data_IF_042301677221
#
_entry.id   IF_042301677221
#
_cell.length_a   1.000
_cell.length_b   1.000
_cell.length_c   1.000
_cell.angle_alpha   90.00
_cell.angle_beta   90.00
_cell.angle_gamma   90.00
#
_symmetry.space_group_name_H-M   'P 1'
#
loop_
_entity.id
_entity.type
_entity.pdbx_description
1 polymer ?
#
# COMPACT_ATOMS: atom_id res chain seq x y z
N UNK A 1 18.56 3.42 20.47
CA UNK A 1 17.80 4.16 19.13
C UNK A 1 18.15 5.69 18.81
N UNK A 2 18.73 6.30 19.44
CA UNK A 2 18.57 7.90 19.12
C UNK A 2 20.09 8.12 18.17
N UNK A 3 21.07 7.01 17.81
CA UNK A 3 22.16 6.91 16.92
C UNK A 3 21.38 6.48 15.21
N UNK A 4 20.15 5.13 15.80
CA UNK A 4 20.10 5.13 14.27
C UNK A 4 18.86 6.23 14.00
N UNK A 5 18.48 7.11 14.40
CA UNK A 5 17.82 8.49 13.82
C UNK A 5 18.55 9.36 13.56
N UNK A 6 19.48 9.70 13.96
CA UNK A 6 20.95 10.13 14.04
C UNK A 6 21.64 10.30 12.60
N UNK A 7 21.52 8.85 12.35
CA UNK A 7 22.18 8.13 11.12
C UNK A 7 20.92 8.68 9.81
N UNK A 8 19.10 8.60 10.08
CA UNK A 8 18.75 9.04 8.88
C UNK A 8 18.48 10.25 8.89
N UNK A 9 18.45 11.18 9.87
CA UNK A 9 18.74 13.07 9.41
C UNK A 9 20.34 13.26 8.76
N UNK A 10 20.83 12.65 8.98
CA UNK A 10 22.17 12.66 8.25
C UNK A 10 22.35 12.76 6.98
N UNK A 11 21.55 11.31 6.67
CA UNK A 11 21.50 11.19 5.11
C UNK A 11 20.42 11.72 4.51
N UNK A 12 19.66 12.54 5.47
CA UNK A 12 18.49 13.37 4.71
C UNK A 12 19.31 14.75 4.28
N UNK A 13 19.86 15.23 5.17
CA UNK A 13 20.42 16.30 5.13
C UNK A 13 21.74 16.08 3.74
N UNK A 14 22.39 15.17 3.68
CA UNK A 14 23.29 14.72 2.68
C UNK A 14 22.29 14.22 0.78
N UNK A 15 21.37 13.81 1.31
CA UNK A 15 20.21 14.25 0.09
C UNK A 15 20.05 14.94 -0.53
N UNK A 16 19.86 16.13 0.64
CA UNK A 16 19.40 17.81 0.14
C UNK A 16 20.43 18.19 -0.32
N UNK A 17 21.98 17.77 0.43
CA UNK A 17 23.03 18.66 0.01
C UNK A 17 23.68 18.46 -1.57
N UNK A 18 22.92 17.08 -1.72
CA UNK A 18 23.34 16.65 -3.13
C UNK A 18 22.34 17.21 -4.41
N UNK A 19 21.59 18.16 -3.37
CA UNK A 19 20.53 18.41 -4.57
C UNK A 19 20.68 19.92 -4.96
N UNK A 20 21.62 21.00 -3.87
CA UNK A 20 22.15 21.73 -4.08
C UNK A 20 23.68 21.92 -4.90
N UNK A 21 24.50 20.19 -5.23
CA UNK A 21 25.53 20.39 -5.71
C UNK A 21 25.14 20.05 -6.90
N UNK A 22 23.97 19.45 -7.46
CA UNK A 22 23.78 19.04 -8.70
C UNK A 22 23.26 20.26 -9.35
N UNK A 23 22.59 21.46 -8.44
CA UNK A 23 22.26 22.62 -9.19
C UNK A 23 23.99 23.61 -9.48
N UNK A 24 24.63 23.50 -8.73
CA UNK A 24 26.09 24.03 -8.98
C UNK A 24 26.67 23.65 -10.31
N UNK A 25 26.52 22.14 -10.19
CA UNK A 25 27.55 21.70 -11.20
C UNK A 25 26.77 21.75 -12.18
N UNK A 26 25.19 21.59 -12.67
CA UNK A 26 24.47 21.88 -13.94
C UNK A 26 25.16 23.54 -14.33
N UNK A 27 25.21 24.01 -13.67
CA UNK A 27 25.88 26.26 -14.13
C UNK A 27 27.06 26.02 -14.48
N UNK A 28 27.56 24.92 -13.92
CA UNK A 28 29.41 25.35 -13.97
C UNK A 28 29.82 24.62 -15.02
N UNK A 29 30.16 25.75 -16.27
CA UNK A 29 31.31 25.41 -17.76
C UNK A 29 32.26 24.05 -17.61
N UNK A 30 32.36 23.31 -18.11
CA UNK A 30 33.26 22.74 -17.87
C UNK A 30 33.21 21.61 -17.32
N UNK A 31 32.24 21.16 -16.40
CA UNK A 31 31.74 20.22 -15.45
C UNK A 31 31.02 18.86 -16.70
N UNK A 32 31.09 17.94 -16.50
CA UNK A 32 30.88 16.63 -17.26
C UNK A 32 28.85 16.52 -17.03
N UNK A 33 28.67 17.42 -16.09
CA UNK A 33 27.08 17.67 -15.99
C UNK A 33 26.68 18.85 -16.37
N UNK A 34 27.33 20.03 -17.11
CA UNK A 34 27.35 21.23 -17.28
C UNK A 34 26.07 21.01 -18.35
N UNK A 35 24.84 21.60 -17.86
CA UNK A 35 23.28 21.89 -18.98
C UNK A 35 23.13 20.13 -19.16
N UNK A 36 23.15 19.30 -18.20
CA UNK A 36 22.85 17.96 -18.05
C UNK A 36 21.63 17.52 -17.49
N UNK A 37 21.26 18.52 -15.97
CA UNK A 37 20.49 18.28 -15.17
C UNK A 37 19.07 18.76 -15.55
N UNK A 38 18.49 18.01 -15.50
CA UNK A 38 16.83 18.66 -15.61
C UNK A 38 16.17 18.74 -14.21
N UNK A 39 16.64 20.34 -13.66
CA UNK A 39 16.55 20.45 -11.95
C UNK A 39 14.81 20.78 -11.69
N UNK A 40 13.68 20.87 -12.99
CA UNK A 40 12.22 20.85 -12.57
C UNK A 40 12.06 18.82 -12.60
N UNK A 41 12.67 18.54 -12.95
CA UNK A 41 12.39 16.63 -13.12
C UNK A 41 13.29 15.85 -11.85
N UNK A 42 13.38 16.22 -10.99
CA UNK A 42 13.87 15.79 -9.92
C UNK A 42 13.72 14.75 -9.04
N UNK A 43 13.88 13.51 -8.58
CA UNK A 43 13.56 12.14 -8.36
C UNK A 43 14.89 11.74 -6.91
N UNK A 44 14.31 11.85 -5.68
CA UNK A 44 15.12 11.24 -4.55
C UNK A 44 14.79 9.51 -4.52
N UNK A 45 15.05 8.60 -4.11
CA UNK A 45 15.20 7.69 -3.70
C UNK A 45 16.32 7.01 -2.58
N UNK A 46 15.74 5.99 -1.97
CA UNK A 46 16.74 5.43 -0.82
C UNK A 46 16.19 3.98 -0.81
N UNK A 47 16.99 3.00 -0.11
CA UNK A 47 16.88 1.78 0.44
C UNK A 47 17.01 1.79 1.76
N UNK A 48 16.09 0.78 2.48
CA UNK A 48 16.39 0.38 3.87
C UNK A 48 15.81 1.74 4.55
N UNK A 49 17.31 1.92 5.73
CA UNK A 49 16.94 3.26 6.27
C UNK A 49 17.13 5.02 5.50
N UNK A 50 17.57 4.55 4.33
CA UNK A 50 17.76 5.29 3.33
C UNK A 50 16.23 5.72 2.97
N UNK A 51 15.16 4.38 2.60
CA UNK A 51 14.01 5.01 3.08
C UNK A 51 13.49 6.14 3.65
N UNK A 52 13.73 5.90 4.71
CA UNK A 52 13.34 6.57 5.91
C UNK A 52 13.69 8.52 5.60
N UNK A 53 15.27 8.08 5.29
CA UNK A 53 16.16 9.69 4.69
C UNK A 53 15.01 10.27 3.99
N UNK A 54 14.82 9.51 2.85
CA UNK A 54 14.17 10.00 1.94
C UNK A 54 12.52 10.52 2.17
N UNK A 55 11.91 9.59 3.10
CA UNK A 55 10.62 10.35 3.39
C UNK A 55 10.47 11.74 4.58
N UNK A 56 11.87 11.87 5.17
CA UNK A 56 12.30 13.30 5.64
C UNK A 56 12.26 14.10 5.02
N UNK A 57 13.21 14.08 3.55
CA UNK A 57 13.04 14.44 2.80
C UNK A 57 12.28 15.01 1.68
N UNK A 58 11.33 14.11 1.79
CA UNK A 58 9.48 14.15 1.40
C UNK A 58 8.68 15.52 1.61
N UNK A 59 8.88 15.21 3.25
CA UNK A 59 8.01 16.24 4.02
C UNK A 59 8.41 17.40 3.88
N UNK A 60 9.59 17.58 3.47
CA UNK A 60 10.23 19.10 3.10
C UNK A 60 10.08 19.61 1.85
N UNK A 61 9.21 18.85 0.65
CA UNK A 61 9.01 19.21 -0.65
C UNK A 61 7.78 20.01 -0.54
N UNK A 62 7.52 20.87 0.58
CA UNK A 62 6.18 21.66 1.06
C UNK A 62 6.93 22.65 1.52
N UNK A 63 6.63 23.65 1.81
CA UNK A 63 7.24 24.83 2.74
C UNK A 63 7.13 24.44 4.13
N UNK A 64 8.19 24.47 4.83
CA UNK A 64 7.84 23.61 6.61
C UNK A 64 8.58 25.27 7.74
N UNK A 65 8.18 25.63 8.61
CA UNK A 65 8.70 26.09 9.23
C UNK A 65 9.40 25.20 10.18
N UNK A 66 11.21 26.06 10.64
CA UNK A 66 12.07 25.13 10.80
C UNK A 66 12.78 26.76 12.15
N UNK A 67 12.19 26.67 13.47
CA UNK A 67 13.11 27.50 14.52
C UNK A 67 12.91 28.62 14.32
N UNK A 68 10.85 28.82 13.49
CA UNK A 68 10.42 29.80 13.71
C UNK A 68 10.78 30.74 12.16
N UNK A 69 11.69 30.13 11.31
CA UNK A 69 11.80 30.42 10.07
C UNK A 69 11.12 29.35 8.92
N UNK A 70 10.59 30.25 7.82
CA UNK A 70 10.06 29.48 6.60
C UNK A 70 11.00 28.99 6.47
N UNK A 71 11.44 27.56 6.05
CA UNK A 71 12.30 27.02 4.94
C UNK A 71 11.67 26.83 3.35
N UNK A 72 12.41 27.33 2.21
CA UNK A 72 12.01 26.83 1.03
C UNK A 72 11.61 25.30 0.89
N UNK A 73 10.63 25.08 -0.18
CA UNK A 73 10.39 23.26 0.09
C UNK A 73 11.45 23.30 -1.35
N UNK A 74 11.80 21.73 -1.02
CA UNK A 74 12.75 21.07 -2.15
C UNK A 74 11.95 21.06 -3.32
N UNK A 75 12.78 21.18 -3.88
CA UNK A 75 12.15 21.41 -6.01
C UNK A 75 12.31 19.71 -5.88
N UNK A 76 11.64 19.20 -6.06
CA UNK A 76 11.01 16.98 -6.15
C UNK A 76 10.13 17.16 -6.81
N UNK A 77 9.91 16.31 -7.99
CA UNK A 77 9.07 15.85 -9.07
C UNK A 77 8.49 14.20 -8.39
N UNK A 78 9.13 13.60 -7.46
CA UNK A 78 8.49 12.89 -6.65
C UNK A 78 9.93 11.62 -5.53
N UNK A 79 9.42 10.86 -5.24
CA UNK A 79 10.08 9.93 -4.39
C UNK A 79 9.97 7.85 -4.44
N UNK A 80 11.33 7.78 -4.43
CA UNK A 80 11.51 6.26 -4.36
C UNK A 80 11.32 5.52 -3.49
N UNK A 81 10.91 4.83 -2.23
CA UNK A 81 11.52 4.34 -1.09
C UNK A 81 11.86 2.74 -1.58
N UNK A 82 12.75 2.55 -1.36
CA UNK A 82 13.13 0.56 -1.78
C UNK A 82 13.13 -0.21 -0.34
N UNK A 83 12.12 -0.96 0.02
CA UNK A 83 12.04 -1.20 1.61
C UNK A 83 12.48 -0.59 2.26
N UNK A 84 11.97 0.90 2.26
CA UNK A 84 11.97 1.99 3.38
C UNK A 84 10.92 1.29 4.50
N UNK A 85 12.25 2.35 5.14
CA UNK A 85 11.41 2.27 6.67
C UNK A 85 11.81 3.63 7.28
N UNK A 86 11.09 4.43 8.11
CA UNK A 86 11.17 5.18 9.12
C UNK A 86 11.17 5.36 10.91
N UNK A 87 12.38 4.78 11.49
CA UNK A 87 12.06 4.44 12.87
C UNK A 87 11.72 5.99 13.76
N UNK A 88 11.76 6.85 13.37
CA UNK A 88 11.12 8.21 14.09
C UNK A 88 9.89 8.32 14.16
N UNK A 89 8.56 7.24 13.18
CA UNK A 89 7.22 7.28 13.11
C UNK A 89 6.91 5.96 14.21
N UNK A 90 7.65 5.81 14.76
CA UNK A 90 7.33 4.86 16.00
C UNK A 90 6.96 5.62 17.66
N UNK A 91 5.96 5.30 18.11
CA UNK A 91 5.87 6.41 19.34
C UNK A 91 6.78 5.89 20.49
N UNK A 92 7.19 4.71 20.92
CA UNK A 92 8.06 4.13 21.54
C UNK A 92 9.51 4.78 21.59
N UNK A 93 9.77 5.45 20.11
CA UNK A 93 11.19 5.93 19.51
C UNK A 93 11.67 7.45 20.48
N UNK A 94 10.14 7.94 20.37
CA UNK A 94 9.96 9.33 21.23
C UNK A 94 10.78 9.34 22.94
N UNK A 95 11.85 8.86 22.49
CA UNK A 95 12.51 9.70 24.14
C UNK A 95 13.57 10.58 23.41
N UNK A 96 13.08 11.81 23.12
CA UNK A 96 13.32 12.81 22.55
C UNK A 96 12.92 13.10 21.27
N UNK A 97 11.76 14.13 21.77
CA UNK A 97 11.22 14.97 20.33
C UNK A 97 12.88 15.40 19.66
N UNK A 98 12.76 15.01 18.42
CA UNK A 98 13.58 15.48 17.61
C UNK A 98 13.04 17.07 16.90
N UNK A 99 13.51 17.65 17.61
CA UNK A 99 13.23 19.32 17.59
C UNK A 99 13.51 19.59 15.79
N UNK A 100 14.77 18.70 15.54
CA UNK A 100 15.35 19.21 14.30
C UNK A 100 14.45 18.84 13.26
N UNK A 101 14.05 17.95 12.92
CA UNK A 101 13.10 17.37 12.05
C UNK A 101 11.45 16.70 12.51
N UNK A 102 10.33 16.72 12.36
CA UNK A 102 9.11 16.41 13.25
C UNK A 102 9.26 15.66 11.73
N UNK A 103 8.70 14.29 12.60
CA UNK A 103 7.92 13.02 11.47
C UNK A 103 6.00 13.62 11.33
N UNK A 104 5.89 13.96 10.09
CA UNK A 104 4.91 14.78 9.88
C UNK A 104 3.72 13.12 9.74
N UNK A 105 2.62 13.91 10.82
CA UNK A 105 1.50 12.49 10.85
C UNK A 105 0.89 12.40 9.48
N UNK A 106 1.21 13.11 8.90
CA UNK A 106 0.99 12.51 6.89
C UNK A 106 1.78 13.00 6.03
N UNK A 107 2.21 12.49 4.91
CA UNK A 107 3.87 12.44 4.34
C UNK A 107 3.22 13.84 3.07
N UNK A 108 4.20 14.65 2.45
CA UNK A 108 4.07 15.46 1.84
C UNK A 108 3.09 14.57 0.34
N UNK A 109 2.68 15.78 -0.38
CA UNK A 109 1.94 15.64 -1.41
C UNK A 109 2.61 15.09 -2.84
N UNK A 110 3.90 14.97 -2.43
CA UNK A 110 4.30 14.73 -3.79
C UNK A 110 3.86 13.02 -4.68
N UNK A 111 3.96 12.71 -5.64
CA UNK A 111 3.85 11.29 -6.35
C UNK A 111 5.27 10.56 -5.56
N UNK A 112 4.81 9.71 -4.89
CA UNK A 112 5.46 8.43 -3.94
C UNK A 112 5.27 7.06 -5.25
N UNK A 113 6.89 6.49 -4.72
CA UNK A 113 6.49 5.12 -5.54
C UNK A 113 6.84 4.42 -4.19
N UNK A 114 6.66 3.05 -3.50
CA UNK A 114 7.29 2.04 -2.11
C UNK A 114 7.44 0.88 -2.98
N UNK A 115 8.41 0.76 -3.05
CA UNK A 115 8.52 -0.97 -3.41
C UNK A 115 8.96 -1.73 -2.18
N UNK A 116 8.45 -3.06 -2.31
CA UNK A 116 8.22 -4.04 -0.85
C UNK A 116 8.72 -5.37 -1.00
N UNK A 117 9.48 -5.99 -0.29
CA UNK A 117 9.99 -7.30 -0.85
C UNK A 117 9.14 -8.25 0.07
N UNK A 118 7.98 -9.04 -0.54
CA UNK A 118 7.15 -9.92 -0.06
C UNK A 118 7.85 -10.75 1.19
N UNK A 119 8.82 -10.77 0.98
CA UNK A 119 10.09 -11.49 2.48
C UNK A 119 10.91 -10.95 2.82
N UNK A 120 10.35 -9.83 3.28
CA UNK A 120 11.39 -8.48 3.24
C UNK A 120 12.08 -8.88 4.95
N UNK A 121 12.87 -9.54 5.87
CA UNK A 121 12.89 -9.15 7.21
C UNK A 121 13.93 -8.29 8.05
N UNK A 122 14.43 -7.10 7.31
CA UNK A 122 14.81 -6.39 8.20
C UNK A 122 13.90 -5.42 8.70
N UNK A 123 12.50 -5.22 7.75
CA UNK A 123 11.24 -4.78 8.06
C UNK A 123 10.13 -5.83 7.97
N UNK A 124 9.62 -6.33 9.31
CA UNK A 124 8.40 -6.92 8.80
C UNK A 124 7.45 -5.57 9.15
N UNK A 125 6.21 -6.26 8.50
CA UNK A 125 4.91 -4.36 8.30
C UNK A 125 4.79 -4.69 9.74
N UNK A 126 4.25 -3.21 10.02
CA UNK A 126 3.75 -2.11 9.44
C UNK A 126 4.90 -1.43 8.76
N UNK A 127 6.06 -1.48 8.75
CA UNK A 127 6.80 -0.12 8.58
C UNK A 127 7.05 0.09 6.69
N UNK A 128 7.09 -0.93 6.21
CA UNK A 128 6.92 0.03 5.28
C UNK A 128 5.50 0.73 4.60
N UNK A 129 4.29 -0.03 5.11
CA UNK A 129 3.01 -0.03 4.44
C UNK A 129 2.70 0.99 5.61
N UNK A 130 3.50 1.40 6.52
CA UNK A 130 2.93 3.33 7.19
C UNK A 130 3.08 4.12 6.13
N UNK A 131 3.72 4.25 5.28
CA UNK A 131 3.97 5.64 4.27
C UNK A 131 2.92 5.54 3.20
N UNK A 132 2.23 4.64 2.88
CA UNK A 132 1.20 4.52 2.25
C UNK A 132 -0.23 5.08 2.61
N UNK A 133 -0.07 4.22 4.11
CA UNK A 133 -0.84 5.09 5.41
C UNK A 133 -1.48 6.11 5.21
N UNK A 134 -0.14 7.12 5.04
CA UNK A 134 -0.23 8.34 5.64
C UNK A 134 0.20 9.32 3.61
N UNK A 135 0.19 8.40 3.16
CA UNK A 135 0.38 9.16 1.64
C UNK A 135 -0.90 10.14 1.48
N UNK A 136 -0.66 11.53 1.05
CA UNK A 136 -1.32 12.55 1.02
C UNK A 136 -1.45 13.32 -0.75
N UNK A 137 -0.66 12.72 -1.18
CA UNK A 137 -0.06 12.26 -2.72
C UNK A 137 -0.36 11.82 -3.34
N UNK A 138 -0.59 11.45 -5.02
CA UNK A 138 -0.31 9.98 -5.30
C UNK A 138 0.40 9.03 -4.84
N UNK A 139 0.36 7.96 -4.88
CA UNK A 139 1.06 6.97 -4.35
C UNK A 139 1.05 5.77 -4.70
N UNK A 140 2.04 4.87 -4.91
CA UNK A 140 1.92 3.83 -5.91
C UNK A 140 2.70 2.49 -4.32
N UNK A 141 2.41 1.66 -4.08
CA UNK A 141 3.01 0.78 -3.21
C UNK A 141 2.84 -0.62 -4.34
N UNK A 142 4.18 -0.93 -4.60
CA UNK A 142 4.39 -2.39 -5.16
C UNK A 142 5.43 -3.64 -3.90
N UNK A 143 4.46 -4.65 -3.90
CA UNK A 143 4.97 -5.24 -3.12
C UNK A 143 5.90 -6.34 -4.37
N UNK A 144 6.72 -6.63 -4.49
CA UNK A 144 7.09 -7.51 -5.47
C UNK A 144 7.25 -9.03 -4.64
N UNK A 145 6.58 -10.00 -5.63
CA UNK A 145 6.82 -11.82 -4.61
C UNK A 145 7.78 -12.34 -4.92
N UNK A 146 8.27 -12.99 -4.01
CA UNK A 146 9.53 -13.78 -3.92
C UNK A 146 10.47 -12.73 -3.33
N UNK A 147 10.47 -12.19 -3.73
CA UNK A 147 11.68 -11.14 -3.18
C UNK A 147 12.50 -11.06 -1.90
N UNK A 148 13.01 -10.58 -1.97
CA UNK A 148 13.70 -10.19 -0.32
C UNK A 148 14.14 -9.11 0.05
N UNK A 149 14.79 -8.27 1.41
CA UNK A 149 15.20 -7.03 1.76
C UNK A 149 16.35 -6.59 0.75
N UNK A 150 17.52 -7.71 0.73
CA UNK A 150 19.23 -7.43 0.57
C UNK A 150 19.33 -7.65 -1.01
N UNK A 151 18.15 -7.89 -1.90
CA UNK A 151 18.58 -8.32 -3.54
C UNK A 151 18.48 -6.83 -4.30
N UNK A 152 17.88 -5.57 -3.30
CA UNK A 152 18.23 -4.35 -4.12
C UNK A 152 19.11 -3.76 -3.96
N UNK A 153 19.98 -4.51 -3.07
CA UNK A 153 21.56 -4.51 -3.55
C UNK A 153 22.30 -5.21 -4.05
N UNK A 154 22.92 -4.41 -4.46
CA UNK A 154 24.62 -5.16 -5.75
C UNK A 154 25.21 -6.70 -4.64
N UNK A 155 25.83 -6.09 -3.32
CA UNK A 155 26.57 -6.95 -2.98
C UNK A 155 25.89 -7.79 -1.75
N UNK A 156 25.34 -7.45 -1.20
CA UNK A 156 24.98 -8.55 0.18
C UNK A 156 23.98 -9.61 -0.47
N UNK A 157 24.00 -10.91 -0.02
CA UNK A 157 23.55 -12.00 -0.20
C UNK A 157 22.10 -12.22 0.20
N UNK A 158 21.47 -13.62 0.13
CA UNK A 158 20.34 -13.90 0.25
C UNK A 158 19.97 -14.10 1.94
N UNK A 159 18.78 -13.38 2.54
CA UNK A 159 18.33 -13.18 3.98
C UNK A 159 18.80 -14.96 4.19
N UNK A 160 18.83 -14.87 5.49
CA UNK A 160 19.39 -16.62 6.30
C UNK A 160 17.56 -17.30 5.93
N UNK A 161 17.41 -18.89 5.94
CA UNK A 161 15.86 -18.99 6.41
C UNK A 161 15.41 -18.85 8.18
N UNK A 162 14.32 -18.26 8.20
CA UNK A 162 13.77 -18.45 9.12
C UNK A 162 12.05 -19.22 8.58
N UNK A 163 11.85 -19.75 7.82
CA UNK A 163 11.08 -20.94 8.27
C UNK A 163 10.51 -21.35 9.32
N UNK A 164 11.00 -21.53 10.45
CA UNK A 164 10.36 -21.66 11.98
C UNK A 164 9.76 -20.53 12.07
N UNK A 165 9.50 -19.16 11.58
CA UNK A 165 8.81 -18.00 12.36
C UNK A 165 7.79 -17.82 11.04
N UNK A 166 7.49 -18.80 10.05
CA UNK A 166 6.54 -18.69 8.92
C UNK A 166 6.99 -17.62 7.89
N UNK A 167 8.27 -17.39 7.83
CA UNK A 167 8.52 -16.90 6.77
C UNK A 167 9.91 -17.37 6.18
N UNK A 168 9.21 -17.30 4.01
CA UNK A 168 9.94 -18.18 3.56
C UNK A 168 11.48 -17.91 2.94
N UNK A 169 12.23 -18.53 2.20
CA UNK A 169 13.21 -17.88 1.81
C UNK A 169 12.38 -17.65 0.83
N UNK A 170 13.30 -16.18 0.07
CA UNK A 170 13.04 -15.54 -1.39
C UNK A 170 13.19 -16.45 -2.29
N UNK A 171 12.28 -16.52 -3.15
CA UNK A 171 11.95 -17.50 -4.15
C UNK A 171 12.67 -16.68 -6.26
N UNK A 172 12.62 -15.99 -6.04
CA UNK A 172 13.22 -14.93 -6.99
C UNK A 172 15.08 -15.15 -6.74
N UNK A 173 15.57 -14.52 -7.93
CA UNK A 173 16.45 -14.33 -7.97
C UNK A 173 17.11 -12.55 -8.04
N UNK A 174 18.08 -12.23 -7.27
CA UNK A 174 18.12 -11.14 -7.18
C UNK A 174 18.07 -10.04 -8.63
N UNK A 175 18.10 -10.68 -9.51
CA UNK A 175 18.59 -10.23 -11.57
C UNK A 175 16.33 -9.67 -11.22
N UNK A 176 15.79 -10.70 -10.96
CA UNK A 176 14.45 -10.76 -11.46
C UNK A 176 13.90 -9.66 -10.49
N UNK A 177 13.68 -9.95 -9.55
CA UNK A 177 13.71 -8.63 -8.17
C UNK A 177 14.19 -7.10 -8.51
N UNK A 178 15.27 -7.02 -9.20
CA UNK A 178 16.29 -5.58 -9.70
C UNK A 178 15.17 -5.54 -11.08
N UNK A 179 14.98 -6.06 -11.85
CA UNK A 179 14.20 -6.13 -13.06
C UNK A 179 12.50 -5.77 -13.05
N UNK A 180 12.16 -6.47 -12.14
CA UNK A 180 10.92 -6.21 -11.42
C UNK A 180 10.60 -4.50 -11.19
N UNK A 181 11.11 -4.49 -10.17
CA UNK A 181 11.95 -2.93 -9.11
C UNK A 181 12.03 -1.64 -10.23
N UNK A 182 13.03 -1.97 -11.11
CA UNK A 182 13.40 -0.97 -11.95
C UNK A 182 12.19 -0.42 -13.68
N UNK A 183 11.62 -1.96 -13.24
CA UNK A 183 10.72 -1.61 -14.40
C UNK A 183 9.20 -0.65 -14.25
N UNK A 184 9.33 -0.86 -12.49
CA UNK A 184 7.82 0.27 -11.97
C UNK A 184 8.73 1.37 -12.02
N UNK A 185 10.07 1.48 -11.32
CA UNK A 185 11.04 3.14 -10.87
C UNK A 185 10.64 3.17 -12.20
N UNK A 186 11.09 3.31 -13.48
CA UNK A 186 11.26 4.08 -15.02
C UNK A 186 9.70 4.27 -15.16
N UNK A 187 8.76 3.83 -14.76
CA UNK A 187 7.02 3.90 -15.31
C UNK A 187 7.14 5.31 -14.61
N UNK A 188 7.09 4.93 -13.01
CA UNK A 188 6.91 6.22 -12.33
C UNK A 188 7.81 7.16 -12.82
N UNK A 189 8.87 7.46 -13.15
CA UNK A 189 9.72 8.41 -13.21
C UNK A 189 9.41 8.83 -14.79
N UNK A 190 8.58 7.96 -15.94
CA UNK A 190 8.48 8.50 -16.96
C UNK A 190 6.71 9.27 -16.95
N UNK A 191 6.56 8.44 -16.34
CA UNK A 191 4.97 9.02 -15.80
C UNK A 191 4.81 10.15 -15.16
N UNK A 192 5.67 10.61 -14.26
CA UNK A 192 6.06 12.23 -13.54
C UNK A 192 6.42 12.96 -14.10
N UNK A 193 7.73 12.52 -14.81
CA UNK A 193 8.77 13.59 -15.35
C UNK A 193 7.95 14.01 -17.10
N UNK A 194 7.44 13.40 -17.83
CA UNK A 194 7.03 12.99 -19.17
C UNK A 194 5.13 13.07 -18.94
N UNK A 195 4.53 12.93 -17.81
CA UNK A 195 3.27 13.13 -17.76
C UNK A 195 2.58 11.72 -18.90
N UNK A 196 3.12 10.92 -19.15
CA UNK A 196 2.92 10.11 -19.91
C UNK A 196 1.74 9.05 -19.02
N UNK A 197 0.38 9.32 -19.29
CA UNK A 197 -0.73 8.96 -19.16
C UNK A 197 -0.94 7.03 -19.46
N UNK A 198 0.12 7.09 -20.26
CA UNK A 198 -0.28 5.17 -20.69
C UNK A 198 0.12 4.44 -19.65
N UNK A 199 0.97 4.84 -18.50
CA UNK A 199 1.55 4.07 -17.34
C UNK A 199 0.99 4.25 -16.59
N UNK A 200 -0.39 4.52 -16.44
CA UNK A 200 -1.22 4.73 -15.23
C UNK A 200 -2.07 3.03 -14.53
N UNK A 201 -2.00 2.74 -15.97
CA UNK A 201 -2.65 1.10 -15.49
C UNK A 201 -1.57 0.14 -14.85
N UNK A 202 -0.07 0.19 -15.38
CA UNK A 202 0.38 -0.26 -14.14
C UNK A 202 1.61 0.07 -13.38
N UNK A 203 0.94 1.39 -12.59
CA UNK A 203 1.28 2.11 -11.22
C UNK A 203 0.16 2.55 -10.40
N UNK A 204 -1.50 2.07 -11.35
CA UNK A 204 -2.89 2.04 -9.95
C UNK A 204 -3.19 0.71 -10.41
N UNK A 205 -2.84 -0.45 -9.81
CA UNK A 205 -3.28 -1.49 -10.25
C UNK A 205 -4.27 -2.24 -11.14
N UNK A 206 -4.76 -1.07 -12.44
CA UNK A 206 -5.41 -1.94 -13.54
C UNK A 206 -4.42 -3.32 -14.31
N UNK A 207 -3.53 -2.81 -14.84
CA UNK A 207 -2.43 -3.88 -15.36
C UNK A 207 -1.89 -5.12 -14.88
N UNK A 208 -1.48 -4.89 -13.47
CA UNK A 208 -1.06 -5.94 -12.86
C UNK A 208 -1.90 -6.87 -11.90
N UNK A 209 -3.27 -6.29 -11.74
CA UNK A 209 -4.31 -7.00 -11.18
C UNK A 209 -4.36 -8.64 -11.48
N UNK A 210 -4.39 -9.13 -10.10
CA UNK A 210 -4.27 -10.65 -9.85
C UNK A 210 -2.98 -11.63 -11.00
N UNK A 211 -1.76 -10.47 -10.69
CA UNK A 211 -0.18 -10.83 -10.94
C UNK A 211 0.46 -11.84 -9.86
N UNK A 212 1.04 -12.81 -10.27
CA UNK A 212 1.92 -13.55 -9.61
C UNK A 212 2.90 -13.07 -9.29
N UNK A 213 3.57 -11.63 -9.91
CA UNK A 213 4.61 -10.96 -9.91
C UNK A 213 4.82 -10.01 -9.03
N UNK A 214 3.79 -9.61 -8.84
CA UNK A 214 3.61 -8.05 -8.33
C UNK A 214 2.66 -7.37 -7.67
N UNK A 215 2.48 -7.38 -6.48
CA UNK A 215 0.67 -7.08 -5.63
C UNK A 215 1.00 -5.18 -6.14
N UNK A 216 0.21 -4.58 -6.74
CA UNK A 216 0.08 -2.91 -6.75
C UNK A 216 -0.85 -3.36 -5.22
N UNK A 217 -0.99 -1.55 -4.50
CA UNK A 217 -2.02 -0.81 -4.14
C UNK A 217 -1.57 0.50 -4.24
N UNK A 218 -2.62 1.49 -4.68
CA UNK A 218 -2.53 2.69 -4.90
C UNK A 218 -3.31 3.86 -3.86
N UNK A 219 -2.71 4.92 -4.06
CA UNK A 219 -3.54 6.27 -3.11
C UNK A 219 -3.17 7.11 -4.34
N UNK A 220 -4.73 7.12 -5.27
CA UNK A 220 -4.84 8.23 -6.85
C UNK A 220 -5.64 9.39 -5.97
N UNK A 221 -5.31 10.12 -5.65
CA UNK A 221 -5.85 11.40 -5.23
C UNK A 221 -5.93 12.57 -6.23
N UNK A 222 -6.74 11.82 -7.80
CA UNK A 222 -6.64 12.53 -8.81
C UNK A 222 -7.96 12.09 -9.37
N UNK A 223 -9.29 11.43 -9.10
CA UNK A 223 -10.22 11.51 -9.65
C UNK A 223 -11.62 11.78 -8.04
N UNK A 224 -13.13 11.90 -8.77
CA UNK A 224 -14.00 12.43 -7.79
C UNK A 224 -14.00 11.21 -6.93
N UNK A 225 -14.14 10.94 -5.18
CA UNK A 225 -13.82 9.87 -4.37
C UNK A 225 -14.84 9.85 -3.26
N UNK A 226 -15.30 9.00 -3.33
CA UNK A 226 -16.00 8.76 -2.02
C UNK A 226 -15.57 7.23 -1.32
N UNK A 227 -15.22 7.96 0.14
CA UNK A 227 -14.59 6.84 0.73
C UNK A 227 -15.27 6.33 1.62
N UNK A 228 -15.48 5.15 1.86
CA UNK A 228 -16.87 4.52 2.21
C UNK A 228 -16.24 3.93 3.70
N UNK A 229 -14.84 3.30 3.76
CA UNK A 229 -14.29 3.02 5.10
C UNK A 229 -13.12 3.09 4.90
N UNK A 230 -12.31 3.52 5.74
CA UNK A 230 -10.59 3.88 5.96
C UNK A 230 -10.41 2.98 7.04
N UNK A 231 -10.92 2.30 7.88
CA UNK A 231 -10.81 1.49 9.20
C UNK A 231 -9.89 2.13 9.90
N UNK A 232 -9.71 3.42 10.03
CA UNK A 232 -8.70 4.17 10.91
C UNK A 232 -9.15 4.99 11.50
N UNK A 233 -10.32 4.96 12.24
CA UNK A 233 -11.47 5.74 13.33
C UNK A 233 -11.79 4.66 13.92
N UNK A 234 -11.64 3.92 14.21
CA UNK A 234 -11.15 2.69 15.32
C UNK A 234 -12.67 2.55 15.72
N UNK A 235 -13.28 2.79 14.86
CA UNK A 235 -15.12 2.29 15.14
C UNK A 235 -15.19 1.49 14.45
N UNK A 236 -15.66 -0.21 14.78
CA UNK A 236 -15.51 -1.03 14.12
C UNK A 236 -17.14 -1.12 13.71
N UNK A 237 -17.92 -0.72 14.30
CA UNK A 237 -19.78 -0.84 14.26
C UNK A 237 -19.78 0.40 12.83
N UNK A 238 -19.38 1.24 12.53
CA UNK A 238 -19.59 2.80 11.61
C UNK A 238 -18.58 2.51 10.73
N UNK A 239 -18.72 3.25 9.53
CA UNK A 239 -17.86 3.92 8.87
C UNK A 239 -17.67 5.44 8.85
N UNK A 240 -16.69 5.78 7.90
CA UNK A 240 -16.15 7.15 7.49
C UNK A 240 -17.50 7.95 6.98
N UNK A 241 -18.62 7.21 6.93
CA UNK A 241 -19.59 8.07 6.12
C UNK A 241 -21.02 7.93 7.09
N UNK A 242 -20.75 7.02 8.06
CA UNK A 242 -21.77 6.91 9.27
C UNK A 242 -22.48 6.35 9.17
N UNK A 243 -22.65 5.18 8.02
CA UNK A 243 -23.22 4.07 8.11
C UNK A 243 -22.71 2.88 8.99
N UNK A 244 -23.25 2.16 8.91
CA UNK A 244 -23.28 1.02 9.78
C UNK A 244 -22.74 -0.50 9.30
N UNK A 245 -21.56 -0.73 10.20
CA UNK A 245 -20.37 -2.08 9.41
C UNK A 245 -21.65 -2.96 10.39
N UNK A 246 -21.79 -4.54 9.48
CA UNK A 246 -22.44 -5.60 10.46
C UNK A 246 -21.21 -6.89 9.28
N UNK A 247 -21.18 -7.91 10.64
CA UNK A 247 -20.64 -9.09 9.96
C UNK A 247 -21.52 -10.65 10.69
N UNK A 248 -21.65 -11.00 9.57
CA UNK A 248 -22.92 -12.36 9.93
C UNK A 248 -21.72 -13.44 9.85
N UNK A 249 -21.79 -14.51 10.89
CA UNK A 249 -21.16 -15.45 11.39
C UNK A 249 -19.57 -15.55 11.07
N UNK A 250 -19.13 -14.23 12.18
CA UNK A 250 -17.55 -14.35 12.47
C UNK A 250 -17.32 -13.56 13.75
N UNK A 251 -16.29 -12.98 14.02
CA UNK A 251 -15.96 -11.64 14.91
C UNK A 251 -15.02 -10.90 13.80
N UNK A 252 -14.80 -9.70 14.03
CA UNK A 252 -13.90 -8.93 13.65
C UNK A 252 -13.62 -8.16 14.90
N UNK A 253 -12.18 -7.22 14.49
CA UNK A 253 -11.27 -6.49 15.37
C UNK A 253 -10.97 -4.78 14.81
N UNK A 254 -10.87 -3.47 15.21
CA UNK A 254 -10.51 -2.62 14.48
C UNK A 254 -8.81 -2.37 15.42
N UNK A 255 -8.74 -3.12 16.29
CA UNK A 255 -7.50 -2.73 17.40
C UNK A 255 -6.67 -4.43 16.41
N UNK A 256 -5.28 -3.78 15.48
CA UNK A 256 -4.29 -4.93 15.43
C UNK A 256 -3.59 -4.67 14.67
N UNK A 257 -2.37 -4.90 14.09
CA UNK A 257 -1.78 -5.87 12.86
C UNK A 257 -1.99 -6.53 12.79
N UNK A 258 -1.65 -6.97 11.15
CA UNK A 258 -1.76 -8.49 11.00
C UNK A 258 -0.67 -9.47 10.91
N UNK A 259 0.09 -8.84 11.80
CA UNK A 259 1.87 -9.28 11.40
C UNK A 259 2.07 -9.68 13.06
N UNK A 260 3.46 -10.66 12.47
CA UNK A 260 3.77 -11.02 13.87
C UNK A 260 4.17 -9.96 14.90
N UNK A 261 3.89 -10.53 16.60
CA UNK A 261 3.99 -8.90 17.28
C UNK A 261 5.60 -8.92 17.36
N UNK A 262 6.16 -8.46 16.26
CA UNK A 262 8.02 -8.41 16.50
C UNK A 262 7.91 -6.77 16.63
N UNK A 263 8.42 -6.44 17.72
CA UNK A 263 9.01 -5.12 18.17
C UNK A 263 7.28 -4.24 18.06
N UNK A 264 7.60 -2.67 18.70
CA UNK A 264 6.60 -2.02 19.45
C UNK A 264 5.77 -1.52 18.23
N UNK A 265 4.93 -2.16 17.45
CA UNK A 265 4.47 -1.80 16.11
C UNK A 265 2.74 -1.24 16.53
N UNK A 266 2.35 -1.50 17.44
CA UNK A 266 1.29 -1.11 17.50
C UNK A 266 1.72 0.61 18.01
N UNK A 267 2.66 1.07 18.11
CA UNK A 267 2.77 2.54 18.57
C UNK A 267 2.86 3.20 16.65
N UNK A 268 2.73 2.51 15.90
CA UNK A 268 2.67 3.17 14.02
C UNK A 268 1.28 3.89 14.59
N UNK A 269 0.05 3.72 15.05
CA UNK A 269 -1.36 4.69 14.93
C UNK A 269 -1.89 4.14 13.79
N UNK A 270 -1.47 3.24 12.96
CA UNK A 270 -2.44 2.52 12.07
C UNK A 270 -3.36 1.61 12.46
N UNK A 271 -4.40 1.60 11.87
CA UNK A 271 -5.98 0.40 12.20
C UNK A 271 -5.94 -0.29 11.04
N UNK A 272 -6.37 -1.51 10.99
CA UNK A 272 -7.53 -2.09 9.94
C UNK A 272 -8.31 -3.14 10.34
N UNK A 273 -9.29 -3.37 9.55
CA UNK A 273 -10.34 -4.21 9.93
C UNK A 273 -9.78 -5.69 9.91
N UNK A 274 -10.18 -6.37 10.57
CA UNK A 274 -9.80 -7.47 10.89
C UNK A 274 -10.57 -8.33 11.24
N UNK A 275 -11.57 -9.42 10.35
CA UNK A 275 -12.26 -10.39 10.09
C UNK A 275 -11.76 -11.28 10.75
N UNK A 276 -12.01 -12.22 11.79
CA UNK A 276 -11.84 -13.84 11.75
C UNK A 276 -13.17 -14.47 11.04
N UNK A 277 -13.01 -15.63 10.06
CA UNK A 277 -13.57 -16.08 9.40
C UNK A 277 -14.06 -17.84 10.39
N UNK A 278 -14.74 -18.36 10.38
CA UNK A 278 -15.17 -19.67 10.72
C UNK A 278 -14.45 -20.35 9.49
N UNK A 279 -14.27 -21.52 9.43
CA UNK A 279 -14.03 -22.98 9.09
C UNK A 279 -15.40 -23.58 8.63
N UNK A 280 -15.94 -23.12 6.88
CA UNK A 280 -16.86 -24.33 6.74
C UNK A 280 -18.05 -23.43 6.63
N UNK A 281 -18.00 -21.96 5.86
CA UNK A 281 -19.25 -21.56 6.23
C UNK A 281 -19.36 -20.19 5.19
N UNK A 282 -20.55 -19.38 4.66
CA UNK A 282 -20.01 -18.35 4.43
C UNK A 282 -20.27 -17.27 5.08
N UNK A 283 -19.44 -16.49 5.63
CA UNK A 283 -19.32 -14.88 6.02
C UNK A 283 -19.59 -13.62 5.20
N UNK A 284 -20.30 -13.27 5.67
CA UNK A 284 -20.66 -11.44 4.89
C UNK A 284 -20.30 -10.39 5.95
N UNK A 285 -19.02 -9.65 5.18
CA UNK A 285 -19.40 -8.17 6.09
C UNK A 285 -19.86 -7.02 4.81
N UNK A 286 -20.75 -6.70 6.06
CA UNK A 286 -21.62 -5.81 5.29
C UNK A 286 -21.03 -4.23 5.25
N UNK A 287 -20.54 -3.00 4.36
CA UNK A 287 -20.67 -1.59 5.06
C UNK A 287 -22.13 -0.67 4.44
N UNK A 288 -22.66 -0.78 5.25
CA UNK A 288 -23.81 0.30 4.31
C UNK A 288 -23.80 2.22 4.06
N UNK A 289 -24.12 2.39 3.04
CA UNK A 289 -23.68 3.69 2.64
C UNK A 289 -25.25 4.60 2.93
N UNK A 290 -25.09 5.17 3.88
CA UNK A 290 -25.83 6.32 4.32
C UNK A 290 -26.61 7.35 3.27
N UNK A 291 -28.16 7.09 3.18
CA UNK A 291 -28.71 8.29 2.18
C UNK A 291 -28.75 9.63 1.38
N UNK A 292 -27.78 10.34 2.46
CA UNK A 292 -27.29 11.81 2.59
C UNK A 292 -25.80 11.49 1.08
N UNK A 293 -25.40 10.22 1.13
CA UNK A 293 -23.73 9.75 0.44
C UNK A 293 -23.93 8.85 -0.66
N UNK A 294 -25.14 8.69 -1.27
CA UNK A 294 -25.20 7.55 -2.22
C UNK A 294 -25.23 7.25 -3.52
N UNK A 295 -24.66 9.12 -3.59
CA UNK A 295 -24.81 9.51 -5.27
C UNK A 295 -23.44 9.20 -5.66
N UNK A 296 -22.96 8.17 -6.10
CA UNK A 296 -21.55 7.88 -6.63
C UNK A 296 -21.44 7.80 -8.75
N UNK A 297 -22.38 9.03 -8.76
CA UNK A 297 -22.91 9.20 -10.08
C UNK A 297 -21.83 9.59 -11.08
N UNK A 298 -20.73 10.44 -10.30
CA UNK A 298 -19.58 10.64 -10.99
C UNK A 298 -18.14 9.59 -10.80
N UNK A 299 -18.49 8.72 -10.27
CA UNK A 299 -17.29 7.35 -9.95
C UNK A 299 -17.37 6.17 -11.00
N UNK A 300 -16.78 5.65 -11.07
CA UNK A 300 -16.57 4.37 -12.23
C UNK A 300 -16.08 2.83 -11.54
N UNK A 301 -15.41 3.25 -10.28
CA UNK A 301 -14.96 1.55 -10.05
C UNK A 301 -14.77 1.47 -8.44
N UNK A 302 -15.09 0.69 -7.80
CA UNK A 302 -15.17 0.24 -6.58
C UNK A 302 -13.50 -0.28 -6.14
N UNK A 303 -12.49 0.41 -5.35
CA UNK A 303 -12.07 0.00 -4.65
C UNK A 303 -11.63 -0.31 -3.41
N UNK A 304 -11.15 -1.18 -3.16
CA UNK A 304 -10.44 -1.44 -1.84
C UNK A 304 -8.98 -2.24 -1.48
N UNK A 305 -8.32 -2.19 -0.29
CA UNK A 305 -7.26 -3.25 -0.03
C UNK A 305 -7.63 -4.38 1.08
N UNK A 306 -6.95 -5.77 0.49
CA UNK A 306 -6.93 -6.79 1.04
C UNK A 306 -6.01 -7.76 1.01
N UNK A 307 -6.40 -8.48 2.31
CA UNK A 307 -5.13 -8.93 2.38
C UNK A 307 -5.74 -10.98 3.19
N UNK A 308 -4.79 -11.84 3.57
CA UNK A 308 -4.99 -12.93 4.17
C UNK A 308 -4.15 -13.75 4.81
N UNK A 309 -4.37 -14.24 5.95
CA UNK A 309 -3.76 -14.65 6.82
C UNK A 309 -4.44 -16.02 7.11
N UNK A 310 -3.49 -17.39 7.56
CA UNK A 310 -4.60 -18.29 8.08
C UNK A 310 -3.94 -18.40 9.95
N UNK A 311 -4.93 -19.39 10.34
CA UNK A 311 -4.31 -19.34 12.14
C UNK A 311 -2.88 -19.66 12.25
N UNK A 312 -2.17 -20.68 11.56
CA UNK A 312 -0.66 -20.42 11.41
C UNK A 312 -0.12 -19.71 11.30
N UNK A 313 -0.60 -18.22 10.52
CA UNK A 313 0.53 -17.61 10.30
C UNK A 313 0.97 -17.73 8.57
N UNK A 314 0.52 -18.40 7.69
CA UNK A 314 0.60 -18.80 6.34
C UNK A 314 -0.64 -17.84 5.16
N UNK A 315 0.47 -17.25 4.42
CA UNK A 315 -0.43 -16.39 3.58
C UNK A 315 -1.02 -16.01 2.69
N UNK A 316 -1.73 -15.78 2.05
CA UNK A 316 -3.09 -16.28 0.81
C UNK A 316 -3.76 -16.77 0.90
N UNK A 317 -4.56 -16.36 -0.39
CA UNK A 317 -6.20 -16.71 -0.79
C UNK A 317 -6.53 -18.20 -0.30
N UNK A 318 -6.06 -19.31 -0.87
CA UNK A 318 -6.13 -20.54 -1.60
C UNK A 318 -7.03 -21.16 -0.92
N UNK A 319 -7.88 -21.02 0.36
CA UNK A 319 -8.51 -21.76 1.11
C UNK A 319 -9.90 -20.63 1.40
N UNK A 320 -10.33 -19.70 1.02
CA UNK A 320 -11.58 -18.76 0.80
C UNK A 320 -11.79 -17.91 -0.24
N UNK A 321 -13.25 -18.34 -0.99
CA UNK A 321 -13.59 -17.55 -2.16
C UNK A 321 -13.72 -16.42 -1.66
N UNK A 322 -13.41 -14.94 -2.28
CA UNK A 322 -13.79 -13.51 -1.61
C UNK A 322 -14.56 -13.53 -2.72
N UNK A 323 -15.68 -12.83 -3.08
CA UNK A 323 -16.39 -12.32 -3.42
C UNK A 323 -17.09 -10.51 -3.02
N UNK A 324 -17.30 -9.58 -4.22
CA UNK A 324 -17.93 -8.24 -3.52
C UNK A 324 -19.24 -8.25 -4.13
N UNK A 325 -20.29 -7.99 -3.69
CA UNK A 325 -21.08 -7.46 -4.00
C UNK A 325 -21.73 -6.08 -3.65
N UNK A 326 -22.17 -5.80 -4.69
CA UNK A 326 -22.94 -3.73 -4.40
C UNK A 326 -24.14 -4.55 -4.40
N UNK A 327 -25.09 -3.37 -3.60
CA UNK A 327 -26.46 -3.47 -3.52
C UNK A 327 -26.94 -2.28 -3.70
N UNK A 328 -28.19 -1.54 -4.32
CA UNK A 328 -28.61 -0.25 -4.63
C UNK A 328 -29.88 -0.03 -3.99
N UNK A 329 -30.36 1.12 -3.69
CA UNK A 329 -31.72 1.50 -3.03
C UNK A 329 -32.58 0.70 -3.41
N UNK A 330 -32.86 0.09 -4.34
CA UNK A 330 -33.90 -0.79 -5.20
C UNK A 330 -33.71 -1.76 -4.53
N UNK A 331 -33.19 -2.57 -4.03
CA UNK A 331 -32.42 -4.05 -3.19
C UNK A 331 -31.98 -4.56 -5.35
N UNK A 332 -31.67 -4.11 -5.72
CA UNK A 332 -30.77 -4.85 -6.93
C UNK A 332 -29.76 -4.98 -6.32
N UNK A 333 -29.09 -6.20 -6.72
CA UNK A 333 -27.84 -6.48 -6.12
C UNK A 333 -26.85 -7.13 -7.37
N UNK A 334 -25.91 -6.93 -7.59
CA UNK A 334 -24.68 -7.41 -8.23
C UNK A 334 -23.28 -8.38 -7.51
N UNK A 335 -22.85 -9.54 -8.08
CA UNK A 335 -21.85 -10.17 -7.34
C UNK A 335 -20.50 -10.63 -7.88
N UNK A 336 -19.42 -9.73 -7.84
CA UNK A 336 -17.84 -10.35 -8.70
C UNK A 336 -17.43 -11.34 -7.59
N UNK A 337 -17.04 -12.42 -8.50
CA UNK A 337 -16.17 -12.93 -7.81
C UNK A 337 -14.60 -12.29 -7.72
N UNK A 338 -13.77 -12.34 -6.90
CA UNK A 338 -12.88 -11.78 -6.90
C UNK A 338 -11.31 -12.53 -6.92
N UNK A 339 -11.43 -13.72 -6.01
CA UNK A 339 -10.81 -14.64 -6.24
C UNK A 339 -11.63 -16.13 -5.95
N UNK A 340 -11.28 -17.29 -7.04
CA UNK A 340 -12.37 -18.26 -6.11
C UNK A 340 -11.62 -19.62 -5.84
N UNK A 341 -11.33 -19.96 -4.87
CA UNK A 341 -10.44 -20.93 -4.21
C UNK A 341 -10.72 -22.42 -5.19
N UNK A 342 -11.90 -22.73 -5.79
CA UNK A 342 -12.12 -24.42 -6.44
C UNK A 342 -11.73 -23.77 -8.11
N UNK A 343 -11.94 -22.46 -8.58
CA UNK A 343 -11.50 -21.85 -9.77
C UNK A 343 -10.25 -20.96 -9.38
N UNK A 344 -9.34 -21.22 -9.40
CA UNK A 344 -7.92 -20.24 -9.20
C UNK A 344 -7.55 -20.29 -10.02
N UNK A 345 -8.03 -18.69 -10.86
CA UNK A 345 -7.90 -18.08 -11.83
C UNK A 345 -7.70 -16.70 -11.41
N UNK A 346 -6.59 -15.96 -10.97
CA UNK A 346 -6.50 -14.87 -10.97
C UNK A 346 -7.06 -13.30 -11.65
N UNK A 347 -8.43 -13.25 -11.91
CA UNK A 347 -8.85 -11.51 -12.24
C UNK A 347 -8.39 -10.52 -11.58
N UNK A 348 -8.16 -10.43 -10.09
CA UNK A 348 -8.95 -9.04 -9.67
C UNK A 348 -7.48 -9.35 -8.09
N UNK A 349 -7.46 -10.59 -7.65
CA UNK A 349 -6.39 -11.00 -7.15
C UNK A 349 -5.50 -12.27 -7.26
N UNK A 350 -4.62 -11.71 -6.51
CA UNK A 350 -2.90 -13.32 -7.17
C UNK A 350 -3.92 -14.70 -6.88
N UNK A 351 -3.53 -15.36 -7.44
CA UNK A 351 -3.89 -17.01 -7.54
C UNK A 351 -2.68 -17.52 -7.00
N UNK A 352 -2.98 -18.33 -6.19
CA UNK A 352 -1.94 -19.23 -5.25
C UNK A 352 -2.09 -20.38 -5.50
N UNK A 353 -1.17 -20.96 -6.50
CA UNK A 353 -1.31 -22.51 -7.42
C UNK A 353 0.15 -23.08 -6.69
N UNK A 354 0.11 -23.77 -5.67
CA UNK A 354 1.26 -24.80 -5.57
C UNK A 354 1.48 -24.51 -3.97
N UNK A 355 1.39 -26.52 -4.06
CA UNK A 355 1.98 -26.96 -2.56
C UNK A 355 2.92 -27.20 -2.30
N UNK A 356 4.31 -26.26 -2.89
CA UNK A 356 5.58 -26.30 -2.82
C UNK A 356 6.29 -25.39 -2.17
N UNK A 357 5.52 -24.08 -1.88
CA UNK A 357 6.11 -22.59 -1.23
C UNK A 357 5.17 -21.59 -2.75
N UNK A 358 4.50 -20.43 -1.86
CA UNK A 358 4.32 -19.07 -2.73
C UNK A 358 3.23 -18.69 -1.85
N UNK A 359 3.73 -17.84 -0.49
CA UNK A 359 3.25 -17.23 0.85
C UNK A 359 3.03 -15.80 0.20
N UNK A 360 2.30 -15.71 -0.75
CA UNK A 360 1.66 -13.75 -1.22
C UNK A 360 1.02 -13.23 0.38
N UNK A 361 1.78 -12.44 1.23
CA UNK A 361 0.93 -11.82 1.89
C UNK A 361 2.00 -10.20 2.14
N UNK A 362 0.80 -9.72 1.53
CA UNK A 362 0.89 -7.90 1.87
C UNK A 362 -0.86 -7.88 1.47
N UNK A 363 -0.95 -6.34 1.91
CA UNK A 363 -2.33 -6.22 1.71
C UNK A 363 -2.28 -6.04 -0.31
N UNK A 364 -3.26 -6.23 -0.75
CA UNK A 364 -3.24 -5.88 -2.65
C UNK A 364 -4.50 -5.02 -2.78
N UNK A 365 -4.37 -4.64 -3.87
CA UNK A 365 -5.48 -3.45 -4.34
C UNK A 365 -6.63 -4.45 -4.97
N UNK A 366 -8.19 -4.56 -4.67
CA UNK A 366 -8.93 -5.03 -5.88
C UNK A 366 -9.96 -3.65 -6.35
N UNK A 367 -9.44 -3.30 -7.71
CA UNK A 367 -10.01 -2.53 -8.47
C UNK A 367 -10.34 -2.81 -9.35
N UNK A 368 -12.43 -2.80 -9.23
CA UNK A 368 -13.27 -3.49 -10.45
C UNK A 368 -14.24 -1.89 -10.70
N UNK A 369 -14.15 -1.98 -11.90
CA UNK A 369 -15.41 -0.97 -12.73
C UNK A 369 -16.65 -1.27 -12.41
N UNK A 370 -17.66 -0.54 -11.99
CA UNK A 370 -19.11 -0.57 -12.02
C UNK A 370 -19.59 -0.72 -13.20
N UNK A 371 -18.96 -1.01 -14.13
CA UNK A 371 -19.72 -1.49 -15.79
C UNK A 371 -19.80 -3.04 -15.07
N UNK A 372 -18.40 -3.81 -14.83
CA UNK A 372 -18.87 -4.82 -14.50
C UNK A 372 -19.88 -5.80 -13.37
N UNK A 373 -20.56 -4.87 -12.65
CA UNK A 373 -21.66 -5.27 -11.73
C UNK A 373 -23.11 -4.72 -12.76
N UNK A 374 -22.59 -4.04 -13.74
CA UNK A 374 -24.25 -4.08 -14.65
C UNK A 374 -24.25 -5.06 -15.31
N UNK A 375 -22.97 -5.30 -15.53
CA UNK A 375 -23.32 -6.54 -17.13
C UNK A 375 -23.72 -7.57 -16.12
N UNK A 376 -23.54 -7.90 -15.14
CA UNK A 376 -24.23 -8.83 -13.98
C UNK A 376 -25.48 -9.12 -13.96
N UNK A 377 -25.58 -7.47 -13.01
CA UNK A 377 -27.26 -7.41 -13.34
C UNK A 377 -27.48 -6.13 -13.93
N UNK A 378 -28.23 -5.46 -14.67
CA UNK A 378 -28.45 -4.19 -15.54
C UNK A 378 -29.51 -3.75 -15.21
N UNK A 379 -30.16 -4.20 -13.90
CA UNK A 379 -30.83 -3.21 -13.58
C UNK A 379 -30.59 -2.66 -12.19
N UNK A 380 -29.15 -3.08 -11.73
CA UNK A 380 -28.35 -2.52 -10.43
C UNK A 380 -28.05 -0.86 -11.06
N UNK A 381 -28.22 0.18 -9.96
CA UNK A 381 -27.92 1.36 -10.14
C UNK A 381 -26.49 1.75 -9.44
N UNK A 382 -26.22 1.68 -10.19
CA UNK A 382 -24.47 2.02 -9.56
C UNK A 382 -24.19 4.04 -9.11
N UNK A 383 -25.13 4.50 -9.22
CA UNK A 383 -25.44 5.77 -8.77
C UNK A 383 -26.12 6.01 -7.52
N UNK A 384 -26.44 5.10 -7.46
CA UNK A 384 -27.44 4.98 -6.14
C UNK A 384 -26.87 3.70 -5.08
N UNK A 385 -25.71 3.33 -4.92
CA UNK A 385 -25.76 1.98 -4.27
C UNK A 385 -26.32 2.81 -2.64
N UNK A 386 -26.71 1.00 -2.25
CA UNK A 386 -27.01 1.15 -0.71
C UNK A 386 -25.76 0.64 0.22
N UNK A 387 -25.01 -0.31 -0.15
CA UNK A 387 -23.85 -1.05 0.48
C UNK A 387 -23.10 -1.65 -0.26
N UNK A 388 -21.86 -1.91 0.13
CA UNK A 388 -20.89 -2.81 -0.41
C UNK A 388 -20.68 -3.87 0.83
N UNK A 389 -20.63 -4.92 0.30
CA UNK A 389 -20.25 -6.06 1.03
C UNK A 389 -19.27 -7.39 0.63
N UNK A 390 -18.31 -7.84 1.39
CA UNK A 390 -17.39 -8.88 1.16
C UNK A 390 -18.00 -10.19 1.42
N UNK A 391 -18.52 -11.05 0.80
CA UNK A 391 -18.53 -12.35 0.79
C UNK A 391 -17.56 -13.60 0.51
N UNK A 392 -17.33 -14.05 2.11
CA UNK A 392 -16.07 -14.92 2.03
C UNK A 392 -17.17 -16.52 2.00
N UNK A 393 -16.05 -17.43 1.11
CA UNK A 393 -16.58 -18.77 1.63
C UNK A 393 -15.42 -19.79 2.13
N UNK A 394 -15.15 -19.91 3.27
CA UNK A 394 -13.95 -21.12 3.76
C UNK A 394 -14.54 -22.12 3.43
N UNK A 395 -13.00 -23.05 3.04
CA UNK A 395 -13.04 -24.55 3.37
C UNK A 395 -13.39 -24.94 4.44
N UNK A 396 -13.96 -26.46 4.77
CA UNK A 396 -14.01 -26.72 5.78
C UNK A 396 -13.01 -27.32 6.39
N UNK A 397 -13.04 -26.93 8.00
CA UNK A 397 -11.95 -26.52 9.13
C UNK A 397 -10.99 -25.64 8.70
N UNK A 398 -10.93 -25.01 7.64
CA UNK A 398 -9.96 -23.71 7.56
C UNK A 398 -10.54 -22.56 7.80
N UNK A 399 -10.51 -22.18 9.17
CA UNK A 399 -10.49 -20.53 9.67
C UNK A 399 -9.25 -19.90 9.00
N UNK A 400 -10.20 -18.68 8.79
CA UNK A 400 -9.09 -17.57 7.94
C UNK A 400 -8.99 -16.24 8.80
N UNK A 401 -8.03 -15.33 8.70
CA UNK A 401 -8.18 -13.86 8.90
C UNK A 401 -7.80 -13.18 7.74
N UNK A 402 -9.04 -12.37 7.24
CA UNK A 402 -9.27 -11.14 6.30
C UNK A 402 -8.82 -9.87 6.93
N UNK A 403 -8.39 -8.80 5.60
CA UNK A 403 -7.79 -8.02 6.08
C UNK A 403 -8.57 -6.85 5.29
N UNK A 404 -9.41 -5.96 5.69
CA UNK A 404 -9.82 -4.89 4.95
C UNK A 404 -9.04 -3.83 4.80
N UNK A 405 -9.48 -2.74 4.26
CA UNK A 405 -9.00 -1.23 4.05
C UNK A 405 -9.10 -0.50 2.96
N UNK A 406 -9.45 0.95 3.09
CA UNK A 406 -9.39 1.27 2.45
C UNK A 406 -10.48 1.44 1.19
N UNK A 407 -12.01 1.37 1.21
CA UNK A 407 -12.89 0.90 0.64
C UNK A 407 -13.56 2.21 0.41
N UNK A 408 -13.65 2.17 -1.26
CA UNK A 408 -13.85 3.74 -2.05
C UNK A 408 -14.38 3.21 -3.20
N UNK A 409 -15.05 4.71 -3.94
CA UNK A 409 -15.33 4.45 -5.28
C UNK A 409 -14.86 5.62 -5.72
N UNK A 410 -13.92 5.59 -6.73
CA UNK A 410 -13.15 6.64 -7.20
C UNK A 410 -13.81 6.50 -9.20
#
# INVERSE_FOLDING_TARGET
DNNAEQGMLSASAFQEGVLDWLAQVNAQSGHPLYQHVDAENIFMGGHSRGGGATQASQTRSQPYVFHGAEQPALSLRGVVYFMGFDLRSFNTTISGSSNVYPIPAEQGRLPSLLIAAENDRDLFYPICDQFIERATGPATFATIYGACHNYMGDTTGAEPDYSSQGIGLPYITRAEQQERAFNLVVAFIKRWAGLDLSLEGLLYNNELAGSQEVGVTAWRNMTERVVVDDHQGGNKTANTLGGTNTLSSGTWTTSGGVYPTWGSLGTLGVRHNILTLSGGGETTYTSKIPSANQDLSQTRRVIFRVGQIDQAGRKGFDWVTVKLRLTDRQNDSATVTLFDRQNQYGQYLPDYVGSGNNYFDRFVEGNITLETFTQMNSNLNTDQLDSVEFVFETAQGAGRQMYLDDLRFE
#
